data_IF_970068163419
#
_entry.id   IF_970068163419
#
_cell.length_a   1.000
_cell.length_b   1.000
_cell.length_c   1.000
_cell.angle_alpha   90.00
_cell.angle_beta   90.00
_cell.angle_gamma   90.00
#
_symmetry.space_group_name_H-M   'P 1'
#
loop_
_entity.id
_entity.type
_entity.pdbx_description
1 polymer ?
#
# COMPACT_ATOMS: atom_id res chain seq x y z
N UNK A 1 -2.32 15.58 0.98
CA UNK A 1 -2.64 15.34 2.38
C UNK A 1 -1.04 15.56 3.38
N UNK A 2 -1.01 15.99 3.90
CA UNK A 2 0.43 15.97 4.97
C UNK A 2 0.45 14.60 5.18
N UNK A 3 1.66 14.34 5.83
CA UNK A 3 1.67 13.20 6.39
C UNK A 3 1.37 13.23 7.95
N UNK A 4 0.68 12.65 8.93
CA UNK A 4 0.62 12.60 10.23
C UNK A 4 2.39 12.31 10.94
N UNK A 5 3.11 11.58 10.33
CA UNK A 5 4.16 11.64 10.94
C UNK A 5 4.48 13.02 11.03
N UNK A 6 5.05 13.52 9.90
CA UNK A 6 6.04 14.50 9.49
C UNK A 6 5.67 16.15 9.69
N UNK A 7 4.41 16.56 9.65
CA UNK A 7 2.94 17.09 9.85
C UNK A 7 3.39 18.49 8.86
N UNK A 8 4.20 18.51 8.07
CA UNK A 8 4.51 19.41 7.23
C UNK A 8 3.34 20.34 6.48
N UNK A 9 3.17 21.56 6.97
CA UNK A 9 2.10 22.71 6.93
C UNK A 9 1.77 22.24 5.28
N UNK A 10 0.82 22.27 4.81
CA UNK A 10 0.52 21.70 3.07
C UNK A 10 0.54 22.96 2.25
N UNK A 11 0.12 24.09 3.23
CA UNK A 11 1.23 25.44 1.91
C UNK A 11 2.22 25.08 1.76
N UNK A 12 3.53 24.73 2.70
CA UNK A 12 4.87 24.73 2.56
C UNK A 12 5.07 23.60 1.19
N UNK A 13 4.17 22.38 1.65
CA UNK A 13 4.29 21.56 0.75
C UNK A 13 4.20 21.49 -0.51
N UNK A 14 2.90 22.34 -0.72
CA UNK A 14 2.72 23.07 -2.25
C UNK A 14 3.46 23.99 -2.78
N UNK A 15 4.01 24.57 -2.36
CA UNK A 15 4.85 25.72 -2.80
C UNK A 15 6.50 25.00 -3.01
N UNK A 16 7.02 23.95 -1.98
CA UNK A 16 7.92 22.91 -2.50
C UNK A 16 7.73 22.17 -4.33
N UNK A 17 6.52 21.64 -4.07
CA UNK A 17 5.96 20.84 -5.20
C UNK A 17 6.10 21.92 -6.39
N UNK A 18 5.50 22.95 -6.10
CA UNK A 18 4.71 23.89 -7.71
C UNK A 18 7.11 24.01 -8.09
N UNK A 19 7.57 24.61 -7.13
CA UNK A 19 8.95 24.78 -7.71
C UNK A 19 10.01 23.89 -8.01
N UNK A 20 9.46 22.16 -7.15
CA UNK A 20 10.05 21.08 -7.93
C UNK A 20 9.34 20.87 -9.45
N UNK A 21 8.56 20.97 -9.64
CA UNK A 21 7.80 20.94 -11.17
C UNK A 21 8.15 21.90 -12.02
N UNK A 22 8.38 23.34 -11.18
CA UNK A 22 8.38 24.64 -12.64
C UNK A 22 10.32 24.40 -12.91
N UNK A 23 11.15 23.76 -11.69
CA UNK A 23 12.52 23.59 -12.45
C UNK A 23 12.84 22.63 -12.82
N UNK A 24 11.96 21.44 -13.25
CA UNK A 24 12.42 19.99 -13.72
C UNK A 24 12.70 19.47 -12.53
N UNK A 25 13.07 19.42 -10.88
CA UNK A 25 13.75 18.80 -10.38
C UNK A 25 13.21 18.04 -9.44
N UNK A 26 13.52 17.02 -8.87
CA UNK A 26 13.12 15.99 -7.57
C UNK A 26 12.84 16.91 -6.58
N UNK A 27 11.50 16.71 -5.79
CA UNK A 27 11.11 17.00 -4.79
C UNK A 27 12.13 16.59 -3.77
N UNK A 28 12.86 15.58 -3.33
CA UNK A 28 13.43 15.28 -2.43
C UNK A 28 14.57 16.32 -2.26
N UNK A 29 14.95 16.61 -4.03
CA UNK A 29 16.22 17.72 -3.70
C UNK A 29 16.04 19.19 -3.67
N UNK A 30 14.56 19.28 -3.59
CA UNK A 30 14.17 20.66 -3.37
C UNK A 30 14.23 20.93 -1.71
N UNK A 31 13.55 19.52 -1.02
CA UNK A 31 13.38 19.51 0.28
C UNK A 31 15.28 19.37 0.83
N UNK A 32 16.00 19.31 0.35
CA UNK A 32 17.28 19.03 0.83
C UNK A 32 17.89 20.65 1.14
N UNK A 33 17.27 21.40 0.09
CA UNK A 33 18.03 23.16 -0.47
C UNK A 33 16.98 23.78 0.11
N UNK A 34 15.81 23.89 1.07
CA UNK A 34 14.86 24.92 1.29
C UNK A 34 15.32 25.93 1.81
N UNK A 35 16.74 25.66 2.74
CA UNK A 35 16.89 26.73 3.17
C UNK A 35 18.32 28.06 2.82
N UNK A 36 18.50 26.85 1.51
CA UNK A 36 18.89 27.69 0.39
C UNK A 36 18.51 28.02 -0.79
N UNK A 37 17.88 27.41 -1.20
CA UNK A 37 17.11 28.17 -2.38
C UNK A 37 16.49 29.49 -1.93
N UNK A 38 16.38 30.64 -2.71
CA UNK A 38 15.90 32.21 -2.12
C UNK A 38 14.67 32.25 -2.48
N UNK A 39 13.87 31.55 -3.41
CA UNK A 39 12.66 31.94 -3.40
C UNK A 39 12.04 30.67 -2.45
N UNK A 40 12.36 29.63 -1.68
CA UNK A 40 11.40 29.02 -0.71
C UNK A 40 12.19 29.38 0.88
N UNK A 41 13.57 29.85 1.10
CA UNK A 41 13.81 29.86 2.54
C UNK A 41 12.81 31.07 3.14
N UNK A 42 12.54 31.98 2.09
CA UNK A 42 11.26 33.13 3.26
C UNK A 42 9.81 33.09 2.82
N UNK A 43 9.46 31.93 1.80
CA UNK A 43 8.21 31.70 1.89
C UNK A 43 7.90 30.45 2.55
N UNK A 44 8.96 29.51 2.93
CA UNK A 44 8.34 28.57 3.29
C UNK A 44 8.37 28.64 5.55
N UNK A 45 7.34 28.56 6.17
CA UNK A 45 7.41 29.05 7.68
C UNK A 45 8.46 28.69 8.03
N UNK A 46 8.64 28.60 9.59
CA UNK A 46 9.84 27.71 10.56
C UNK A 46 9.47 26.83 10.77
N UNK A 47 7.78 26.37 11.13
CA UNK A 47 7.78 24.98 11.07
C UNK A 47 6.87 24.57 10.09
N UNK A 48 7.15 24.57 8.82
CA UNK A 48 8.20 23.75 7.22
C UNK A 48 9.11 23.63 7.65
N UNK A 49 9.97 24.55 7.82
CA UNK A 49 11.56 24.24 8.01
C UNK A 49 12.07 23.12 8.63
N UNK A 50 11.23 23.40 9.64
CA UNK A 50 11.72 22.05 10.81
C UNK A 50 11.50 20.93 10.61
N UNK A 51 9.89 20.46 9.57
CA UNK A 51 9.24 19.61 9.46
C UNK A 51 9.76 18.81 8.16
N UNK A 52 10.59 19.78 7.10
CA UNK A 52 10.74 19.16 6.37
C UNK A 52 12.33 18.52 6.43
N UNK A 53 12.92 19.60 7.37
CA UNK A 53 14.49 18.99 7.67
C UNK A 53 14.34 17.13 8.62
N UNK A 54 13.30 17.19 9.23
CA UNK A 54 13.31 16.27 10.20
C UNK A 54 13.00 14.92 8.92
N UNK A 55 11.70 15.35 7.87
CA UNK A 55 11.40 14.57 6.99
C UNK A 55 12.77 14.20 6.47
N UNK A 56 13.74 14.92 5.65
CA UNK A 56 15.36 14.35 5.08
C UNK A 56 15.61 13.84 5.98
N UNK A 57 16.05 14.11 7.06
CA UNK A 57 16.75 13.31 8.13
C UNK A 57 16.65 12.24 7.90
N UNK A 58 15.10 11.69 8.24
CA UNK A 58 14.80 10.48 8.60
C UNK A 58 15.18 9.66 7.06
N UNK A 59 14.55 10.14 5.87
CA UNK A 59 14.82 9.46 4.44
C UNK A 59 16.31 9.34 4.35
N UNK A 60 16.91 9.88 4.76
CA UNK A 60 18.46 10.18 4.46
C UNK A 60 19.29 8.61 5.19
N UNK A 61 18.90 8.91 6.59
CA UNK A 61 19.47 7.44 7.32
C UNK A 61 18.58 6.15 6.93
N UNK A 62 17.47 6.32 6.70
CA UNK A 62 16.62 5.04 6.21
C UNK A 62 17.16 4.24 5.07
N UNK A 63 17.43 5.25 4.26
CA UNK A 63 18.33 4.80 2.66
C UNK A 63 19.45 4.55 3.09
N UNK A 64 20.04 4.89 3.87
CA UNK A 64 21.80 4.55 4.14
C UNK A 64 21.48 2.84 4.82
N UNK A 65 20.62 3.00 6.16
CA UNK A 65 20.65 1.70 6.83
C UNK A 65 19.93 0.96 5.63
N UNK A 66 18.86 0.88 5.18
CA UNK A 66 19.00 0.05 3.75
C UNK A 66 19.44 -0.55 3.07
N UNK A 67 20.78 -0.26 2.88
CA UNK A 67 22.09 -0.63 2.11
C UNK A 67 22.22 -2.22 2.29
N UNK A 68 22.38 -1.82 4.03
CA UNK A 68 22.94 -3.08 4.70
C UNK A 68 21.84 -4.07 5.22
N UNK A 69 20.70 -3.38 5.71
CA UNK A 69 19.61 -3.80 7.00
C UNK A 69 18.70 -4.74 5.47
N UNK A 70 18.74 -5.59 6.32
CA UNK A 70 16.89 -7.04 5.87
C UNK A 70 15.43 -5.38 5.87
N UNK A 71 14.98 -6.19 5.15
CA UNK A 71 13.73 -5.28 5.02
C UNK A 71 12.86 -5.13 6.13
N UNK A 72 12.62 -6.38 7.15
CA UNK A 72 11.86 -6.48 7.97
C UNK A 72 12.56 -5.80 9.59
N UNK A 73 14.08 -6.14 9.52
CA UNK A 73 14.63 -5.00 9.99
C UNK A 73 14.32 -3.32 10.23
N UNK A 74 14.65 -2.95 9.01
CA UNK A 74 14.69 -1.59 9.00
C UNK A 74 12.80 -0.86 9.01
N UNK A 75 12.10 -1.83 8.43
CA UNK A 75 10.58 -1.50 8.99
C UNK A 75 10.64 -1.36 10.36
N UNK A 76 11.00 -2.50 11.12
CA UNK A 76 10.83 -2.44 12.68
C UNK A 76 11.47 -0.98 13.28
N UNK A 77 12.96 -0.62 12.83
CA UNK A 77 13.51 0.79 13.29
C UNK A 77 12.80 1.66 12.89
N UNK A 78 12.09 1.97 11.52
CA UNK A 78 11.45 3.07 11.11
C UNK A 78 10.44 3.36 12.09
N UNK A 79 9.47 2.00 12.48
CA UNK A 79 8.13 2.49 12.96
C UNK A 79 8.69 2.34 14.47
N UNK A 80 9.53 2.23 15.11
CA UNK A 80 9.97 2.26 16.50
C UNK A 80 10.31 3.92 16.97
N UNK A 81 11.35 4.41 15.65
CA UNK A 81 12.13 5.14 16.24
C UNK A 81 10.95 6.55 15.92
N UNK A 82 10.36 6.29 14.43
CA UNK A 82 8.94 7.11 14.23
C UNK A 82 7.96 7.58 15.52
N UNK A 83 7.62 6.90 16.46
CA UNK A 83 6.93 6.65 17.16
C UNK A 83 5.30 5.84 17.11
N UNK A 84 5.34 5.09 15.81
CA UNK A 84 4.26 4.79 15.04
C UNK A 84 4.05 3.30 15.99
N UNK A 85 4.94 2.73 16.56
CA UNK A 85 4.59 1.24 17.92
C UNK A 85 4.26 1.84 18.89
N UNK A 86 4.72 3.32 19.44
CA UNK A 86 4.18 3.95 20.53
C UNK A 86 2.41 4.24 20.43
N UNK A 87 2.19 4.37 19.15
CA UNK A 87 0.64 4.82 18.47
C UNK A 87 -0.27 3.38 18.85
N UNK A 88 0.42 2.57 18.32
CA UNK A 88 -0.35 1.19 18.00
C UNK A 88 -0.36 0.93 19.16
N UNK A 89 0.40 0.99 20.13
CA UNK A 89 0.06 0.48 21.74
C UNK A 89 -1.27 0.85 22.30
N UNK A 90 -1.29 2.37 22.14
CA UNK A 90 -2.60 2.34 22.99
C UNK A 90 -3.82 2.10 22.62
N UNK A 91 -3.98 1.61 21.36
CA UNK A 91 -5.33 0.67 20.97
C UNK A 91 -6.49 1.38 21.19
N UNK A 92 -6.95 2.79 21.45
CA UNK A 92 -7.70 3.38 22.31
C UNK A 92 -9.26 3.37 21.46
N UNK A 93 -9.48 3.02 19.97
CA UNK A 93 -9.93 2.93 18.94
C UNK A 93 -10.24 1.68 18.23
N UNK A 94 -11.46 1.36 17.74
CA UNK A 94 -11.26 0.36 16.82
C UNK A 94 -10.38 0.13 15.63
N UNK A 95 -10.51 2.03 15.41
CA UNK A 95 -9.85 1.98 14.14
C UNK A 95 -8.03 2.00 14.18
N UNK A 96 -7.54 2.15 15.53
CA UNK A 96 -6.39 1.98 16.15
C UNK A 96 -5.99 0.36 16.29
N UNK A 97 -6.87 -0.04 16.79
CA UNK A 97 -7.08 -1.76 16.77
C UNK A 97 -7.09 -2.47 15.06
N UNK A 98 -7.86 -1.98 14.28
CA UNK A 98 -7.44 -2.61 13.04
C UNK A 98 -6.11 -1.90 12.22
N UNK A 99 -5.40 -0.96 12.33
CA UNK A 99 -4.36 -0.35 11.81
C UNK A 99 -3.58 -1.51 12.67
N UNK A 100 -3.32 -1.45 13.87
CA UNK A 100 -2.13 -2.44 14.63
C UNK A 100 -2.40 -3.79 14.34
N UNK A 101 -3.33 -4.27 14.13
CA UNK A 101 -3.97 -5.59 13.13
C UNK A 101 -2.97 -5.43 11.72
N UNK A 102 -3.33 -4.40 10.99
CA UNK A 102 -2.91 -4.43 9.09
C UNK A 102 -1.40 -4.46 9.34
N UNK A 103 -0.60 -3.71 10.62
CA UNK A 103 0.90 -3.47 10.24
C UNK A 103 1.44 -5.00 10.69
N UNK A 104 0.87 -5.81 11.95
CA UNK A 104 1.43 -7.32 12.11
C UNK A 104 1.20 -8.11 10.86
N UNK A 105 -0.20 -7.91 10.06
CA UNK A 105 0.13 -8.58 8.82
C UNK A 105 0.84 -8.49 7.94
N UNK A 106 1.24 -7.06 7.77
CA UNK A 106 2.23 -6.37 6.77
C UNK A 106 3.92 -7.33 7.54
N UNK A 107 3.88 -7.24 8.27
CA UNK A 107 5.16 -8.01 8.84
C UNK A 107 5.34 -9.36 8.44
N UNK A 108 4.24 -10.02 8.99
CA UNK A 108 4.08 -11.71 8.33
C UNK A 108 4.14 -11.34 6.66
N UNK A 109 3.82 -10.38 5.89
CA UNK A 109 4.04 -10.36 4.53
C UNK A 109 5.33 -10.46 4.35
N UNK A 110 6.01 -9.01 4.78
CA UNK A 110 7.80 -8.74 4.83
C UNK A 110 8.68 -10.25 5.21
N UNK A 111 8.11 -11.07 6.12
CA UNK A 111 8.41 -12.26 6.63
C UNK A 111 8.54 -13.78 5.70
N UNK A 112 7.15 -13.46 5.06
CA UNK A 112 7.34 -14.81 3.76
C UNK A 112 8.13 -14.02 2.63
N UNK A 113 7.73 -13.25 2.35
CA UNK A 113 8.73 -12.89 0.94
C UNK A 113 10.04 -13.08 1.41
N UNK A 114 11.17 -12.80 2.39
CA UNK A 114 12.34 -12.52 2.94
C UNK A 114 12.42 -14.00 2.80
N UNK A 115 11.87 -15.07 2.84
CA UNK A 115 12.21 -16.08 2.80
C UNK A 115 11.85 -17.12 1.13
N UNK A 116 11.28 -15.97 0.72
CA UNK A 116 11.14 -16.54 -1.18
C UNK A 116 12.31 -15.79 -2.12
N UNK A 117 12.61 -14.28 -1.62
CA UNK A 117 13.66 -13.45 -2.07
C UNK A 117 14.91 -13.78 -2.07
N UNK A 118 15.34 -14.14 -3.45
CA UNK A 118 16.84 -14.39 -3.31
C UNK A 118 17.51 -13.26 -2.46
N UNK A 119 17.23 -12.41 -2.14
CA UNK A 119 17.90 -11.41 -1.62
C UNK A 119 16.65 -10.14 -0.81
N UNK A 120 17.10 -10.26 0.89
CA UNK A 120 15.97 -9.61 1.86
C UNK A 120 16.64 -8.28 1.58
N UNK A 121 15.98 -7.10 0.60
CA UNK A 121 16.63 -6.09 0.85
C UNK A 121 14.93 -5.29 0.38
N UNK A 122 14.81 -4.01 0.73
CA UNK A 122 13.52 -3.16 0.51
C UNK A 122 13.70 -3.19 -1.07
N UNK A 123 14.32 -3.08 -1.94
CA UNK A 123 14.33 -3.21 -4.08
C UNK A 123 13.68 -4.14 -4.56
N UNK A 124 14.12 -5.45 -3.60
CA UNK A 124 13.54 -6.67 -4.19
C UNK A 124 11.70 -7.02 -3.61
N UNK A 125 11.84 -6.53 -2.37
CA UNK A 125 10.36 -6.39 -1.64
C UNK A 125 9.32 -5.53 -2.46
N UNK A 126 9.72 -4.28 -2.69
CA UNK A 126 9.22 -3.57 -3.40
C UNK A 126 8.53 -3.99 -4.89
N UNK A 127 9.68 -4.48 -5.60
CA UNK A 127 9.11 -5.30 -6.70
C UNK A 127 8.29 -6.56 -6.63
N UNK A 128 8.91 -7.54 -5.62
CA UNK A 128 8.00 -8.38 -4.97
C UNK A 128 6.76 -7.99 -4.70
N UNK A 129 5.79 -7.21 -3.94
CA UNK A 129 4.83 -5.98 -4.12
C UNK A 129 4.35 -5.83 -5.26
N UNK A 130 4.53 -4.67 -6.28
CA UNK A 130 4.65 -4.73 -7.58
C UNK A 130 3.72 -5.86 -8.08
N UNK A 131 4.92 -6.95 -7.99
CA UNK A 131 4.47 -8.53 -8.63
C UNK A 131 3.32 -8.63 -8.59
N UNK A 132 2.61 -8.56 -7.19
CA UNK A 132 1.32 -9.43 -6.38
C UNK A 132 0.62 -8.40 -6.68
N UNK A 133 0.49 -7.03 -6.58
CA UNK A 133 -0.64 -6.53 -7.20
C UNK A 133 -0.84 -6.05 -8.31
N UNK A 134 0.55 -6.34 -9.54
CA UNK A 134 -0.13 -6.63 -11.10
C UNK A 134 -1.26 -8.10 -11.21
N UNK A 135 -0.75 -8.82 -10.47
CA UNK A 135 -1.18 -10.60 -10.59
C UNK A 135 -2.59 -10.25 -10.09
N UNK A 136 -2.96 -8.78 -9.22
CA UNK A 136 -4.56 -9.20 -8.82
C UNK A 136 -4.64 -10.16 -7.74
N UNK A 137 -3.39 -9.82 -6.87
CA UNK A 137 -3.28 -10.70 -5.18
C UNK A 137 -4.09 -9.20 -4.28
N UNK A 138 -5.05 -9.86 -4.31
CA UNK A 138 -5.74 -8.64 -3.16
C UNK A 138 -5.30 -9.19 -1.54
N UNK A 139 -5.02 -8.39 -0.97
CA UNK A 139 -4.47 -8.71 0.48
C UNK A 139 -5.79 -8.71 1.34
N UNK A 140 -6.20 -9.77 2.06
CA UNK A 140 -7.02 -9.39 3.28
C UNK A 140 -6.84 -8.08 4.07
N UNK A 141 -7.63 -7.29 3.78
CA UNK A 141 -7.36 -6.32 5.15
C UNK A 141 -7.83 -6.84 6.48
N UNK A 142 -7.66 -6.19 7.89
CA UNK A 142 -8.21 -6.65 8.48
C UNK A 142 -9.41 -6.70 9.28
N UNK A 143 -10.25 -7.53 8.64
CA UNK A 143 -11.95 -7.61 8.57
C UNK A 143 -12.44 -6.85 9.66
N UNK A 144 -13.47 -5.97 9.39
CA UNK A 144 -13.59 -5.07 10.92
C UNK A 144 -14.65 -6.54 11.90
N UNK A 145 -14.44 -7.14 12.76
CA UNK A 145 -15.03 -7.68 13.24
C UNK A 145 -16.74 -7.63 13.45
N UNK A 146 -17.26 -9.36 13.04
CA UNK A 146 -18.22 -9.55 12.47
C UNK A 146 -19.47 -8.88 13.12
N UNK A 147 -19.19 -8.15 14.50
CA UNK A 147 -20.23 -7.63 15.04
C UNK A 147 -20.22 -6.26 15.12
N UNK A 148 -19.53 -5.60 14.83
CA UNK A 148 -19.82 -4.23 14.36
C UNK A 148 -20.93 -3.95 13.26
N UNK A 149 -22.06 -2.98 13.74
CA UNK A 149 -22.98 -2.59 12.77
C UNK A 149 -22.86 -2.12 12.10
N UNK A 150 -22.12 -2.45 10.71
CA UNK A 150 -21.67 -1.86 9.64
C UNK A 150 -22.65 -2.70 8.08
N UNK A 151 -22.29 -1.72 7.42
CA UNK A 151 -22.89 -1.79 5.85
C UNK A 151 -22.01 -3.16 5.09
N UNK A 152 -21.85 -4.46 4.51
CA UNK A 152 -20.69 -4.89 3.92
C UNK A 152 -21.19 -5.13 2.56
N UNK A 153 -20.06 -4.44 2.20
CA UNK A 153 -19.23 -4.14 0.62
C UNK A 153 -18.46 -5.10 0.54
N UNK A 154 -18.69 -6.30 -0.60
CA UNK A 154 -18.23 -7.46 -0.94
C UNK A 154 -18.58 -7.31 -2.52
N UNK A 155 -17.66 -8.15 -2.91
CA UNK A 155 -17.43 -8.48 -4.51
C UNK A 155 -18.39 -9.75 -4.09
N UNK A 156 -18.95 -10.49 -5.53
CA UNK A 156 -20.17 -11.41 -5.73
C UNK A 156 -19.22 -12.73 -5.36
N UNK A 157 -17.79 -12.89 -5.85
CA UNK A 157 -16.79 -13.40 -5.35
C UNK A 157 -16.64 -13.97 -3.92
N UNK A 158 -16.62 -13.00 -3.61
CA UNK A 158 -16.20 -13.06 -2.03
C UNK A 158 -18.04 -12.99 -1.33
N UNK A 159 -19.35 -13.22 -1.69
CA UNK A 159 -20.71 -13.12 -1.02
C UNK A 159 -20.75 -14.55 -0.94
N UNK A 160 -19.96 -15.39 -1.64
CA UNK A 160 -20.19 -17.39 -2.06
C UNK A 160 -20.41 -17.72 -0.82
N UNK A 161 -21.71 -18.30 -0.66
CA UNK A 161 -22.04 -19.22 0.85
C UNK A 161 -22.34 -18.13 2.03
N UNK A 162 -22.59 -16.89 2.08
CA UNK A 162 -22.74 -16.26 2.75
C UNK A 162 -25.05 -15.39 2.37
N UNK A 163 -24.91 -15.43 3.45
CA UNK A 163 -26.41 -15.10 3.46
C UNK A 163 -26.77 -13.52 4.16
N UNK A 164 -27.77 -12.67 3.98
CA UNK A 164 -27.83 -11.48 4.76
C UNK A 164 -29.22 -11.22 4.39
N UNK A 165 -29.97 -10.79 5.52
CA UNK A 165 -31.30 -10.73 5.64
C UNK A 165 -31.89 -9.64 3.85
N UNK A 166 -30.67 -8.08 3.67
CA UNK A 166 -31.19 -7.19 2.69
C UNK A 166 -29.68 -7.33 2.37
N UNK A 167 -29.78 -7.67 0.71
CA UNK A 167 -28.58 -7.58 -0.29
C UNK A 167 -29.00 -6.41 -1.72
N UNK A 168 -28.10 -5.34 -1.53
CA UNK A 168 -28.18 -4.49 -3.00
C UNK A 168 -27.19 -5.20 -3.10
N UNK A 169 -27.69 -5.29 -5.27
CA UNK A 169 -27.05 -5.34 -5.91
C UNK A 169 -26.87 -4.03 -6.99
N UNK A 170 -25.54 -3.84 -7.47
CA UNK A 170 -25.58 -2.60 -8.15
C UNK A 170 -24.79 -2.86 -9.27
N UNK A 171 -24.96 -2.20 -10.23
CA UNK A 171 -23.87 -2.05 -11.40
C UNK A 171 -24.39 -3.43 -12.20
N UNK A 172 -25.98 -4.07 -12.40
CA UNK A 172 -26.19 -4.72 -13.41
C UNK A 172 -26.85 -4.59 -14.79
N UNK A 173 -25.64 -4.25 -15.28
CA UNK A 173 -25.68 -3.46 -16.75
C UNK A 173 -24.86 -3.96 -17.37
N UNK A 174 -25.54 -4.32 -18.89
CA UNK A 174 -24.61 -4.98 -19.68
C UNK A 174 -23.45 -4.80 -20.29
N UNK A 175 -22.62 -5.99 -20.29
CA UNK A 175 -21.01 -5.96 -20.10
C UNK A 175 -20.23 -5.33 -18.70
N UNK A 176 -21.00 -5.09 -17.57
CA UNK A 176 -20.18 -4.63 -16.52
C UNK A 176 -20.37 -5.84 -15.84
N UNK A 177 -21.58 -6.83 -16.05
CA UNK A 177 -22.40 -7.27 -15.30
C UNK A 177 -23.26 -8.81 -16.37
N UNK A 178 -22.93 -9.35 -16.68
CA UNK A 178 -21.66 -10.11 -16.64
C UNK A 178 -20.83 -9.54 -17.46
N UNK A 179 -19.31 -9.40 -16.58
CA UNK A 179 -18.02 -9.03 -17.39
C UNK A 179 -18.09 -9.42 -18.50
N UNK A 180 -17.67 -8.42 -19.41
CA UNK A 180 -17.26 -9.22 -20.89
C UNK A 180 -15.90 -9.96 -21.03
N UNK A 181 -15.96 -11.25 -21.57
CA UNK A 181 -15.17 -12.61 -21.39
C UNK A 181 -14.27 -12.29 -21.58
N UNK A 182 -13.29 -11.41 -20.91
CA UNK A 182 -11.11 -11.24 -21.83
C UNK A 182 -10.99 -12.46 -21.56
N UNK A 183 -10.76 -13.19 -22.92
CA UNK A 183 -9.80 -14.00 -23.59
C UNK A 183 -8.73 -14.38 -22.65
N UNK A 184 -8.55 -15.50 -22.32
CA UNK A 184 -7.16 -15.50 -21.18
C UNK A 184 -6.07 -15.42 -21.93
N UNK A 185 -5.00 -14.37 -21.28
CA UNK A 185 -4.19 -14.42 -22.13
C UNK A 185 -2.80 -15.41 -22.28
N UNK A 186 -3.26 -16.33 -21.42
CA UNK A 186 -2.14 -17.74 -21.80
C UNK A 186 -3.08 -19.20 -22.07
N UNK A 187 -2.93 -19.14 -23.01
CA UNK A 187 -3.09 -20.78 -23.41
C UNK A 187 -2.61 -21.51 -22.48
N UNK A 188 -2.72 -22.38 -21.45
CA UNK A 188 -1.74 -24.01 -21.63
C UNK A 188 -0.92 -24.40 -22.89
N UNK A 189 0.22 -24.50 -22.70
CA UNK A 189 0.29 -25.41 -23.85
C UNK A 189 -0.12 -27.06 -23.53
N UNK A 190 -0.76 -27.18 -24.80
CA UNK A 190 -1.66 -28.95 -25.02
C UNK A 190 -0.27 -29.94 -24.20
N UNK A 191 0.91 -29.47 -24.37
CA UNK A 191 1.64 -30.24 -23.68
C UNK A 191 1.90 -30.59 -22.55
N UNK A 192 1.27 -29.89 -21.49
CA UNK A 192 1.14 -29.77 -20.06
C UNK A 192 0.10 -29.94 -19.56
N UNK A 193 -1.07 -30.38 -20.67
CA UNK A 193 -2.15 -30.57 -20.43
C UNK A 193 -2.30 -32.09 -20.22
N UNK A 194 -2.37 -32.48 -18.21
CA UNK A 194 -2.22 -34.30 -18.18
C UNK A 194 -3.21 -34.93 -18.53
N UNK A 195 -4.62 -33.97 -18.57
CA UNK A 195 -6.16 -34.80 -19.16
C UNK A 195 -6.73 -34.52 -20.35
N UNK A 196 -7.14 -35.12 -20.79
CA UNK A 196 -8.38 -35.14 -21.84
C UNK A 196 -9.33 -33.78 -21.55
N UNK A 197 -9.14 -32.99 -22.92
CA UNK A 197 -10.32 -31.63 -22.84
C UNK A 197 -11.64 -32.35 -22.66
N UNK A 198 -12.41 -32.44 -21.75
CA UNK A 198 -13.75 -32.76 -21.54
C UNK A 198 -14.18 -31.54 -22.51
N UNK A 199 -14.68 -32.55 -23.82
CA UNK A 199 -15.44 -31.67 -24.83
C UNK A 199 -17.15 -31.52 -23.72
N UNK A 200 -17.19 -29.63 -23.63
CA UNK A 200 -18.12 -29.42 -23.41
C UNK A 200 -17.71 -27.93 -22.10
N UNK A 201 -18.82 -27.05 -22.59
CA UNK A 201 -18.64 -25.57 -21.71
C UNK A 201 -18.61 -26.17 -20.04
N UNK A 202 -17.10 -26.11 -19.16
CA UNK A 202 -17.11 -26.22 -17.68
C UNK A 202 -17.84 -24.54 -16.81
N UNK A 203 -18.36 -23.93 -17.36
CA UNK A 203 -18.90 -22.69 -16.82
C UNK A 203 -20.59 -22.46 -17.35
N UNK A 204 -21.32 -23.35 -17.55
CA UNK A 204 -22.56 -23.43 -17.76
C UNK A 204 -23.05 -24.68 -16.49
N UNK A 205 -22.57 -24.31 -15.32
CA UNK A 205 -23.95 -24.81 -13.95
C UNK A 205 -24.09 -23.84 -13.27
N UNK A 206 -25.08 -23.31 -13.10
CA UNK A 206 -26.01 -22.88 -12.02
C UNK A 206 -26.35 -23.18 -10.45
#
# INVERSE_FOLDING_TARGET
ASSDLYQVPVVDLTRCSTHADRRHVYLFDVFRKTETIPELRNEITEEGHAAIQHLVRDLERYMELGREMPTGELLYLFLKDSGWLGRMYREETARDVAESKNIAKFFDRVKSASRALRYDNVREFVKHLDELIEAGEDPAVAEAEIETPAVRVLTIHKAKGLEFPVVFLVNLVQEKFPLRRRRDPLELPVALMKDAVPTGDHHLSA
#
